data_IF_926560185499
#
_entry.id   IF_926560185499
#
_cell.length_a   1.000
_cell.length_b   1.000
_cell.length_c   1.000
_cell.angle_alpha   90.00
_cell.angle_beta   90.00
_cell.angle_gamma   90.00
#
_symmetry.space_group_name_H-M   'P 1'
#
loop_
_entity.id
_entity.type
_entity.pdbx_description
1 polymer ?
#
# COMPACT_ATOMS: atom_id res chain seq x y z
N UNK A 1 -22.79 17.43 -3.79
CA UNK A 1 -22.06 17.26 -5.21
C UNK A 1 -22.33 15.85 -5.08
N UNK A 2 -21.99 14.52 -6.07
CA UNK A 2 -21.45 13.62 -6.25
C UNK A 2 -20.22 13.68 -6.41
N UNK A 3 -19.30 12.37 -5.74
CA UNK A 3 -17.89 12.39 -5.67
C UNK A 3 -17.21 11.28 -6.48
N UNK A 4 -16.24 11.46 -7.31
CA UNK A 4 -15.63 10.76 -8.61
C UNK A 4 -14.78 10.72 -8.11
N UNK A 5 -13.85 9.36 -8.23
CA UNK A 5 -12.32 8.76 -7.98
C UNK A 5 -11.70 8.35 -9.55
N UNK A 6 -10.50 9.12 -9.21
CA UNK A 6 -9.90 8.58 -10.25
C UNK A 6 -8.34 7.76 -9.88
N UNK A 7 -7.87 6.59 -10.20
CA UNK A 7 -6.95 5.73 -9.90
C UNK A 7 -6.10 5.34 -10.94
N UNK A 8 -4.70 5.42 -10.38
CA UNK A 8 -3.74 5.16 -11.52
C UNK A 8 -2.76 4.23 -10.52
N UNK A 9 -1.60 3.55 -11.24
CA UNK A 9 -0.77 2.76 -10.50
C UNK A 9 0.52 3.21 -11.58
N UNK A 10 1.52 2.88 -10.88
CA UNK A 10 2.61 1.87 -11.75
C UNK A 10 3.67 1.50 -10.79
N UNK A 11 4.20 0.43 -10.98
CA UNK A 11 5.65 -0.88 -10.64
C UNK A 11 6.70 -0.15 -11.36
N UNK A 12 7.81 -0.16 -10.63
CA UNK A 12 8.80 -0.21 -11.40
C UNK A 12 10.05 -0.82 -10.47
N UNK A 13 11.21 -1.61 -11.49
CA UNK A 13 12.15 -2.64 -11.42
C UNK A 13 13.17 -1.75 -10.14
N UNK A 14 13.18 -0.30 -10.33
CA UNK A 14 14.05 0.67 -9.36
C UNK A 14 15.69 0.50 -10.67
N UNK A 15 16.46 0.84 -9.79
CA UNK A 15 17.84 0.63 -10.70
C UNK A 15 19.14 0.27 -10.55
N UNK A 16 18.81 -0.91 -9.12
CA UNK A 16 19.84 -2.04 -8.37
C UNK A 16 19.09 -3.48 -8.53
N UNK A 17 18.13 -3.50 -8.60
CA UNK A 17 17.59 -4.92 -8.82
C UNK A 17 17.45 -5.79 -10.12
N UNK A 18 17.14 -6.65 -10.48
CA UNK A 18 17.04 -7.55 -10.96
C UNK A 18 16.43 -8.35 -11.33
N UNK A 19 15.22 -7.84 -10.50
CA UNK A 19 13.59 -8.59 -10.43
C UNK A 19 12.98 -7.29 -9.91
N UNK A 20 11.17 -7.42 -9.92
CA UNK A 20 10.58 -7.00 -9.38
C UNK A 20 9.89 -7.86 -8.94
N UNK A 21 9.82 -7.64 -7.50
CA UNK A 21 8.96 -8.87 -6.45
C UNK A 21 7.95 -7.77 -5.66
N UNK A 22 7.62 -6.90 -6.45
CA UNK A 22 6.60 -6.11 -6.06
C UNK A 22 5.30 -6.17 -7.23
N UNK A 23 4.17 -5.98 -6.42
CA UNK A 23 2.87 -6.20 -7.18
C UNK A 23 2.32 -5.53 -6.95
N UNK A 24 1.08 -4.80 -7.82
CA UNK A 24 0.14 -3.77 -8.00
C UNK A 24 -1.25 -4.28 -8.60
N UNK A 25 -2.23 -4.35 -8.10
CA UNK A 25 -3.75 -4.69 -8.19
C UNK A 25 -4.20 -3.52 -8.83
N UNK A 26 -4.98 -3.05 -9.29
CA UNK A 26 -6.46 -1.86 -9.16
C UNK A 26 -7.93 -2.40 -9.98
N UNK A 27 -8.49 -2.05 -9.52
CA UNK A 27 -10.04 -2.30 -9.97
C UNK A 27 -10.95 -1.07 -9.58
N UNK A 28 -10.71 0.32 -10.67
CA UNK A 28 -11.03 1.50 -10.58
C UNK A 28 -12.39 1.63 -10.36
N UNK A 29 -13.57 0.88 -11.41
CA UNK A 29 -14.91 0.08 -10.89
C UNK A 29 -15.59 0.30 -9.67
N UNK A 30 -14.42 -0.69 -9.03
CA UNK A 30 -14.77 -0.77 -7.48
C UNK A 30 -14.40 0.35 -6.60
N UNK A 31 -13.12 0.94 -6.84
CA UNK A 31 -12.99 2.08 -5.94
C UNK A 31 -11.70 1.10 -5.59
N UNK A 32 -10.93 -0.14 -5.62
CA UNK A 32 -9.70 -0.55 -5.29
C UNK A 32 -8.65 -0.60 -5.81
N UNK A 33 -7.47 -0.40 -4.68
CA UNK A 33 -5.99 -0.76 -4.94
C UNK A 33 -5.41 -1.62 -3.93
N UNK A 34 -4.56 -2.21 -4.54
CA UNK A 34 -3.66 -3.01 -3.56
C UNK A 34 -2.03 -3.02 -4.18
N UNK A 35 -0.87 -2.74 -3.45
CA UNK A 35 0.25 -2.77 -3.41
C UNK A 35 0.53 -3.93 -2.20
N UNK A 36 1.40 -4.50 -2.77
CA UNK A 36 2.01 -5.52 -2.31
C UNK A 36 3.38 -5.77 -2.34
N UNK A 37 4.43 -5.42 -1.50
CA UNK A 37 6.27 -5.78 -1.39
C UNK A 37 6.57 -6.88 -1.38
N UNK A 38 7.05 -7.99 -1.94
CA UNK A 38 7.72 -9.13 -1.97
C UNK A 38 8.73 -9.68 -1.25
N UNK A 39 9.37 -9.80 -0.13
CA UNK A 39 10.67 -9.70 0.59
C UNK A 39 11.48 -9.99 0.01
N UNK A 40 12.35 -9.18 -0.65
CA UNK A 40 13.62 -9.99 -1.29
C UNK A 40 15.21 -10.50 0.04
N UNK A 41 15.72 -11.06 -0.93
CA UNK A 41 16.93 -11.88 -0.51
C UNK A 41 16.10 -13.40 0.33
N UNK A 42 14.33 -13.49 -0.25
CA UNK A 42 13.87 -15.01 0.12
C UNK A 42 13.37 -15.44 -1.16
N UNK A 43 13.75 -16.50 -1.72
CA UNK A 43 13.06 -17.36 -2.82
C UNK A 43 11.28 -16.98 -2.96
N UNK A 44 11.31 -16.48 -4.23
CA UNK A 44 9.85 -16.60 -4.38
C UNK A 44 8.87 -15.28 -3.89
N UNK A 45 9.52 -13.76 -3.11
CA UNK A 45 8.74 -12.41 -3.16
C UNK A 45 8.03 -12.35 -4.37
N UNK A 46 8.20 -12.33 -5.56
CA UNK A 46 7.01 -11.77 -6.45
C UNK A 46 5.99 -12.62 -6.87
N UNK A 47 6.51 -14.31 -6.49
CA UNK A 47 4.81 -15.00 -6.08
C UNK A 47 3.89 -14.48 -5.52
N UNK A 48 4.72 -14.49 -3.83
CA UNK A 48 3.61 -13.90 -2.60
C UNK A 48 3.10 -12.70 -2.94
N UNK A 49 4.14 -11.68 -3.46
CA UNK A 49 3.40 -10.30 -3.75
C UNK A 49 1.84 -10.29 -4.78
N UNK A 50 2.60 -11.28 -6.19
CA UNK A 50 1.35 -11.33 -6.76
C UNK A 50 -0.28 -12.29 -6.83
N UNK A 51 0.07 -13.16 -5.67
CA UNK A 51 -1.14 -14.15 -4.87
C UNK A 51 -1.44 -13.22 -4.18
N UNK A 52 -0.70 -11.84 -2.88
CA UNK A 52 -1.72 -11.57 -2.21
C UNK A 52 -2.14 -10.33 -3.14
N UNK A 53 -1.34 -9.01 -3.73
CA UNK A 53 -2.19 -8.47 -4.62
C UNK A 53 -3.53 -9.16 -5.35
N UNK A 54 -3.65 -10.20 -5.85
CA UNK A 54 -4.69 -11.58 -6.83
C UNK A 54 -5.88 -11.58 -5.72
N UNK A 55 -5.83 -12.40 -4.65
CA UNK A 55 -6.55 -12.43 -3.63
C UNK A 55 -7.18 -11.41 -3.14
N UNK A 56 -6.63 -10.69 -2.59
CA UNK A 56 -7.04 -9.34 -1.74
C UNK A 56 -8.17 -8.59 -2.69
N UNK A 57 -7.91 -8.34 -4.42
CA UNK A 57 -8.49 -8.05 -5.26
C UNK A 57 -9.66 -8.38 -5.62
N UNK A 58 -9.99 -9.70 -5.59
CA UNK A 58 -10.65 -10.73 -6.26
C UNK A 58 -12.06 -10.67 -5.11
N UNK A 59 -11.32 -10.78 -3.49
CA UNK A 59 -12.21 -10.91 -2.50
C UNK A 59 -12.80 -9.15 -2.39
N UNK A 60 -12.21 -8.35 -2.35
CA UNK A 60 -12.72 -7.16 -2.08
C UNK A 60 -13.87 -6.38 -3.05
N UNK A 61 -13.42 -7.03 -4.21
CA UNK A 61 -14.47 -7.43 -5.57
C UNK A 61 -16.15 -8.34 -5.53
N UNK A 62 -15.81 -9.06 -5.00
CA UNK A 62 -16.75 -9.80 -4.21
C UNK A 62 -17.59 -9.18 -3.39
N UNK A 63 -16.87 -8.21 -2.19
CA UNK A 63 -17.44 -7.28 -1.21
C UNK A 63 -18.60 -6.67 -1.72
N UNK A 64 -17.58 -5.76 -2.71
CA UNK A 64 -18.13 -4.52 -3.12
C UNK A 64 -19.18 -5.32 -4.10
N UNK A 65 -19.42 -6.23 -4.89
CA UNK A 65 -20.52 -6.39 -5.85
C UNK A 65 -21.61 -6.65 -4.83
N UNK A 66 -21.35 -7.53 -3.67
CA UNK A 66 -22.59 -8.18 -3.07
C UNK A 66 -23.31 -7.24 -2.65
N UNK A 67 -24.48 -7.21 -1.79
CA UNK A 67 -25.68 -5.97 -1.29
C UNK A 67 -25.18 -6.14 0.31
N UNK A 68 -24.02 -5.89 0.24
CA UNK A 68 -23.56 -5.74 1.94
C UNK A 68 -23.40 -4.50 2.73
N UNK A 69 -23.63 -4.16 3.58
CA UNK A 69 -23.74 -2.93 3.70
C UNK A 69 -22.44 -2.54 4.35
N UNK A 70 -22.21 -1.17 3.97
CA UNK A 70 -20.55 -0.74 3.88
C UNK A 70 -20.29 -0.31 5.64
N UNK A 71 -20.91 -0.66 6.56
CA UNK A 71 -20.31 -1.08 8.01
C UNK A 71 -19.85 -2.16 8.16
N UNK A 72 -19.79 -3.15 7.63
CA UNK A 72 -18.84 -4.41 7.45
C UNK A 72 -17.68 -4.34 6.66
N UNK A 73 -17.23 -3.24 6.02
CA UNK A 73 -16.15 -3.28 5.13
C UNK A 73 -14.96 -3.73 5.99
N UNK A 74 -14.88 -2.89 7.49
CA UNK A 74 -13.51 -3.54 7.95
C UNK A 74 -13.51 -4.75 8.64
N UNK A 75 -14.12 -5.55 9.11
CA UNK A 75 -14.75 -7.09 8.77
C UNK A 75 -14.37 -7.42 7.72
N UNK A 76 -14.82 -7.23 6.62
CA UNK A 76 -14.52 -7.82 5.07
C UNK A 76 -13.23 -7.58 4.70
N UNK A 77 -12.69 -6.46 5.04
CA UNK A 77 -10.81 -5.89 4.96
C UNK A 77 -10.08 -7.28 5.68
N UNK A 78 -10.39 -7.09 6.93
CA UNK A 78 -9.55 -7.76 8.05
C UNK A 78 -9.49 -9.12 7.63
N UNK A 79 -11.18 -10.10 7.27
CA UNK A 79 -11.17 -11.63 6.48
C UNK A 79 -10.49 -11.35 5.31
N UNK A 80 -10.14 -10.44 4.26
CA UNK A 80 -9.44 -10.67 2.97
C UNK A 80 -8.27 -10.83 2.81
N UNK A 81 -7.55 -9.66 4.14
CA UNK A 81 -6.15 -9.79 4.31
C UNK A 81 -5.68 -11.53 4.97
N UNK A 82 -6.31 -11.41 6.02
CA UNK A 82 -5.73 -12.91 6.38
C UNK A 82 -6.30 -14.22 5.41
N UNK A 83 -7.35 -13.97 4.39
CA UNK A 83 -7.53 -15.16 3.31
C UNK A 83 -6.21 -14.72 2.50
N UNK A 84 -5.72 -13.60 2.06
CA UNK A 84 -4.27 -13.69 1.39
C UNK A 84 -3.47 -14.20 2.46
N UNK A 85 -3.31 -14.06 3.42
CA UNK A 85 -1.98 -14.61 4.04
C UNK A 85 -2.38 -16.49 3.84
N UNK A 86 -3.31 -16.97 4.04
CA UNK A 86 -3.68 -18.73 4.22
C UNK A 86 -3.66 -19.10 2.57
N UNK A 87 -3.83 -18.18 2.03
CA UNK A 87 -3.40 -18.56 0.43
C UNK A 87 -1.87 -18.87 -0.32
N UNK A 88 -1.08 -17.89 0.66
CA UNK A 88 0.21 -18.11 0.27
C UNK A 88 0.71 -19.41 1.33
N UNK A 89 0.51 -19.28 2.30
CA UNK A 89 0.46 -20.37 3.28
C UNK A 89 0.87 -21.90 2.81
N UNK A 90 -0.88 -22.13 2.46
CA UNK A 90 -1.17 -23.38 1.73
C UNK A 90 -0.33 -23.51 0.33
N UNK A 91 0.47 -22.59 -0.22
CA UNK A 91 1.22 -22.69 -1.33
C UNK A 91 2.29 -23.56 -0.69
N UNK A 92 2.72 -22.56 -0.28
CA UNK A 92 4.56 -23.23 0.72
C UNK A 92 4.44 -24.59 1.16
N UNK A 93 2.94 -24.68 1.76
CA UNK A 93 1.93 -26.55 2.27
C UNK A 93 2.74 -27.29 1.31
N UNK A 94 1.98 -26.62 0.21
CA UNK A 94 2.05 -27.53 -1.61
C UNK A 94 3.11 -28.01 -2.14
N UNK A 95 4.52 -26.59 -1.78
CA UNK A 95 5.65 -26.91 -2.23
C UNK A 95 6.55 -26.62 -1.12
N UNK A 96 7.47 -27.56 -0.55
CA UNK A 96 8.57 -26.74 0.73
C UNK A 96 9.34 -25.63 -0.18
N UNK A 97 9.60 -25.46 -1.48
CA UNK A 97 10.73 -25.14 -2.15
C UNK A 97 10.44 -23.24 -1.95
N UNK A 98 8.92 -23.16 -1.61
CA UNK A 98 8.84 -21.90 -1.18
C UNK A 98 8.70 -21.53 -0.04
N UNK A 99 9.17 -22.20 1.04
CA UNK A 99 9.21 -21.55 2.37
C UNK A 99 10.10 -20.19 2.43
N UNK A 100 9.65 -19.54 3.54
CA UNK A 100 10.17 -18.38 3.78
C UNK A 100 10.02 -17.46 2.84
N UNK A 101 8.74 -17.52 1.89
CA UNK A 101 8.28 -16.70 0.87
C UNK A 101 7.21 -15.75 1.63
N UNK A 102 7.21 -14.89 1.80
CA UNK A 102 6.39 -13.67 2.10
C UNK A 102 6.09 -12.76 1.80
N UNK A 103 5.12 -11.50 1.65
CA UNK A 103 4.91 -10.17 1.01
C UNK A 103 4.34 -8.82 2.25
N UNK A 104 4.76 -8.02 2.42
CA UNK A 104 3.82 -7.26 2.88
C UNK A 104 2.33 -6.84 1.91
N UNK A 105 1.39 -5.63 2.57
CA UNK A 105 0.14 -5.31 1.72
C UNK A 105 -0.54 -4.05 2.59
N UNK A 106 -0.85 -3.25 1.40
CA UNK A 106 -1.54 -2.29 1.86
C UNK A 106 -2.36 -2.16 0.44
N UNK A 107 -4.15 -1.90 1.02
CA UNK A 107 -5.18 -1.98 0.24
C UNK A 107 -5.56 -0.90 1.12
N UNK A 108 -6.93 -0.18 0.01
CA UNK A 108 -7.55 0.43 0.09
C UNK A 108 -9.04 0.58 -0.91
N UNK A 109 -10.08 0.30 0.06
CA UNK A 109 -11.79 0.36 -0.97
C UNK A 109 -12.22 1.60 -0.49
N UNK A 110 -12.70 2.27 -1.62
CA UNK A 110 -13.30 3.42 -1.62
C UNK A 110 -15.05 3.03 -1.88
N UNK A 111 -15.59 3.70 -0.79
CA UNK A 111 -17.46 3.43 -1.83
C UNK A 111 -17.64 4.95 -2.01
N UNK A 112 -18.05 5.55 -2.49
CA UNK A 112 -18.16 6.29 -3.26
C UNK A 112 -20.01 7.22 -2.90
N UNK A 113 -20.63 5.87 -3.01
CA UNK A 113 -22.25 5.82 -1.99
C UNK A 113 -22.26 6.51 -0.70
N UNK A 114 -21.45 5.89 0.31
CA UNK A 114 -21.10 6.19 1.82
C UNK A 114 -20.37 7.48 1.81
N UNK A 115 -19.30 8.03 0.89
CA UNK A 115 -18.50 9.47 0.84
C UNK A 115 -17.23 8.30 1.53
N UNK A 116 -17.12 7.21 2.00
CA UNK A 116 -15.87 6.77 3.06
C UNK A 116 -15.07 5.81 2.38
N UNK A 117 -13.91 5.54 2.99
CA UNK A 117 -12.40 4.61 2.34
C UNK A 117 -12.42 4.20 3.56
N UNK A 118 -11.97 2.25 3.39
CA UNK A 118 -11.32 0.99 4.41
C UNK A 118 -10.08 0.70 4.06
N UNK A 119 -9.21 1.02 4.90
CA UNK A 119 -8.16 0.55 4.42
C UNK A 119 -7.40 -0.36 5.46
N UNK A 120 -6.53 -1.25 4.96
CA UNK A 120 -6.27 -1.86 5.30
C UNK A 120 -4.48 -2.74 5.10
N UNK A 121 -3.55 -2.60 5.80
CA UNK A 121 -2.43 -3.17 5.61
C UNK A 121 -1.74 -4.23 7.07
N UNK A 122 -1.09 -4.72 6.16
CA UNK A 122 0.46 -5.55 6.93
C UNK A 122 1.64 -5.09 6.17
N UNK A 123 2.86 -5.11 7.30
CA UNK A 123 3.95 -4.44 6.95
C UNK A 123 3.96 -3.29 6.99
N UNK A 124 5.48 -2.81 6.35
CA UNK A 124 5.73 -1.38 5.98
C UNK A 124 5.41 -0.68 4.81
N UNK A 125 4.95 -1.30 4.02
CA UNK A 125 4.13 -0.58 2.80
C UNK A 125 3.01 0.25 3.31
N UNK A 126 3.08 1.74 3.24
CA UNK A 126 2.57 2.45 3.33
C UNK A 126 1.35 3.22 2.91
N UNK A 127 0.11 3.91 3.45
CA UNK A 127 -0.90 4.87 2.45
C UNK A 127 -0.48 6.08 3.17
N UNK A 128 -0.48 7.20 2.31
CA UNK A 128 -0.98 8.59 2.73
C UNK A 128 -1.85 8.84 2.48
N UNK A 129 -2.30 10.01 3.00
CA UNK A 129 -3.49 11.41 2.47
C UNK A 129 -2.72 12.55 1.81
N UNK A 130 -2.88 13.32 0.95
CA UNK A 130 -2.35 14.76 0.85
C UNK A 130 -3.88 15.48 1.20
N UNK A 131 -4.25 16.21 2.11
CA UNK A 131 -5.35 16.65 2.04
C UNK A 131 -4.90 18.36 2.69
N UNK A 132 -5.44 19.32 2.35
CA UNK A 132 -5.58 20.35 2.44
C UNK A 132 -3.95 21.11 2.16
N UNK A 133 -3.38 20.63 1.65
CA UNK A 133 -1.84 20.94 1.60
C UNK A 133 -0.91 20.17 2.41
N UNK A 134 -1.35 19.25 3.71
CA UNK A 134 -0.63 18.48 4.21
C UNK A 134 -0.82 17.00 4.24
N UNK A 135 0.35 16.30 4.08
CA UNK A 135 0.50 14.92 3.63
C UNK A 135 0.59 14.26 5.26
N UNK A 136 -0.25 13.15 5.07
CA UNK A 136 -0.51 12.49 6.29
C UNK A 136 -0.23 11.52 6.41
N UNK A 137 1.02 10.06 7.05
CA UNK A 137 0.88 8.81 6.59
C UNK A 137 -0.36 8.31 7.52
N UNK A 138 -1.08 7.40 7.11
CA UNK A 138 -2.58 6.59 7.82
C UNK A 138 -1.92 5.08 7.85
N UNK A 139 -0.54 4.34 8.10
CA UNK A 139 -0.20 3.57 8.18
C UNK A 139 0.74 3.60 9.49
N UNK A 140 0.96 2.58 9.85
CA UNK A 140 1.96 2.83 11.39
C UNK A 140 2.87 1.20 10.40
N UNK A 141 4.11 1.38 10.28
CA UNK A 141 4.69 0.21 10.10
C UNK A 141 4.76 -0.75 11.02
N UNK A 142 5.08 -2.08 10.35
CA UNK A 142 5.15 -2.87 11.02
C UNK A 142 6.64 -3.59 11.60
N UNK A 143 7.48 -2.71 11.67
CA UNK A 143 8.79 -2.64 11.66
C UNK A 143 9.67 -3.10 13.32
N UNK A 144 10.54 -3.38 13.49
CA UNK A 144 11.09 -3.26 14.89
C UNK A 144 11.60 -2.36 15.59
N UNK A 145 12.21 -1.23 14.48
CA UNK A 145 12.67 0.23 14.89
C UNK A 145 10.83 0.90 15.59
N UNK A 146 9.48 0.43 14.54
CA UNK A 146 8.33 1.12 15.37
C UNK A 146 8.12 0.81 16.48
N UNK A 147 7.65 -0.40 16.60
CA UNK A 147 7.50 -1.24 17.93
C UNK A 147 8.43 -0.28 19.37
N UNK A 148 9.97 -0.29 18.82
CA UNK A 148 10.74 0.31 19.72
C UNK A 148 10.10 1.54 19.93
N UNK A 149 9.76 2.23 19.07
CA UNK A 149 9.34 3.74 19.19
C UNK A 149 7.65 3.74 19.93
N UNK A 150 7.24 2.91 19.43
CA UNK A 150 5.58 2.65 20.52
C UNK A 150 6.11 2.57 22.19
N UNK A 151 7.09 1.74 22.01
CA UNK A 151 7.23 1.01 23.03
C UNK A 151 7.90 2.49 24.18
N UNK A 152 8.43 3.93 23.74
CA UNK A 152 9.39 4.76 24.24
C UNK A 152 10.77 3.94 24.24
N UNK A 153 11.19 2.90 23.85
CA UNK A 153 12.46 2.18 23.84
C UNK A 153 13.62 3.01 23.01
N UNK A 154 13.24 3.50 21.76
CA UNK A 154 13.88 5.17 20.88
C UNK A 154 13.05 5.85 21.03
N UNK A 155 14.02 7.50 20.31
CA UNK A 155 13.63 8.44 20.17
C UNK A 155 13.27 8.29 18.64
N UNK A 156 12.78 9.04 18.03
CA UNK A 156 12.16 9.38 16.91
C UNK A 156 14.38 9.79 15.71
N UNK A 157 15.03 10.39 16.96
CA UNK A 157 16.32 10.53 16.69
C UNK A 157 16.92 9.36 16.52
N UNK A 158 16.94 8.32 17.51
CA UNK A 158 17.55 6.94 17.35
C UNK A 158 17.08 6.07 16.21
N UNK A 159 15.90 6.16 16.03
CA UNK A 159 14.91 5.15 15.52
C UNK A 159 15.43 5.59 14.02
N UNK A 160 15.89 7.02 13.06
CA UNK A 160 16.27 7.79 11.65
C UNK A 160 17.93 6.76 11.31
N UNK A 161 17.66 6.36 10.55
CA UNK A 161 18.62 5.32 9.78
C UNK A 161 19.08 4.17 10.80
N UNK A 162 18.34 4.27 11.68
CA UNK A 162 18.54 2.41 12.61
C UNK A 162 18.88 1.57 11.63
N UNK A 163 19.76 0.78 12.11
CA UNK A 163 20.18 -0.48 11.00
C UNK A 163 19.30 -1.59 10.68
N UNK A 164 18.49 -1.60 11.88
CA UNK A 164 17.12 -2.80 11.95
C UNK A 164 15.86 -1.66 11.15
N UNK A 165 16.10 -0.46 10.90
CA UNK A 165 15.02 0.50 9.99
C UNK A 165 14.11 -0.92 9.65
N UNK A 166 14.36 -1.52 8.53
CA UNK A 166 13.75 -2.33 7.36
C UNK A 166 13.58 -4.13 7.88
N UNK A 167 13.75 -4.21 9.20
CA UNK A 167 13.64 -5.30 9.88
C UNK A 167 12.14 -5.46 10.27
N UNK A 168 11.25 -5.85 9.25
CA UNK A 168 9.65 -6.26 9.47
C UNK A 168 9.15 -6.92 10.21
N UNK A 169 8.68 -6.83 11.13
CA UNK A 169 7.85 -7.46 12.15
C UNK A 169 6.47 -8.75 12.20
N UNK A 170 5.86 -8.01 10.88
CA UNK A 170 5.07 -8.79 10.52
C UNK A 170 4.70 -8.97 8.68
N UNK A 171 4.14 -10.10 8.57
CA UNK A 171 3.69 -10.02 6.70
C UNK A 171 2.74 -11.12 6.38
N UNK A 172 2.61 -11.15 5.00
CA UNK A 172 1.68 -12.33 4.92
C UNK A 172 2.66 -13.54 4.46
N UNK A 173 2.60 -14.67 4.69
CA UNK A 173 3.24 -16.10 4.20
C UNK A 173 4.06 -16.49 5.35
N UNK A 174 4.49 -15.37 6.67
CA UNK A 174 4.89 -16.44 7.50
C UNK A 174 4.41 -17.78 8.62
N UNK A 175 5.46 -17.84 9.29
CA UNK A 175 4.33 -19.13 9.82
C UNK A 175 3.10 -18.40 11.11
N UNK A 176 3.54 -17.69 11.57
CA UNK A 176 2.46 -17.04 12.53
C UNK A 176 1.14 -15.83 12.01
N UNK A 177 0.25 -16.29 12.03
CA UNK A 177 -0.89 -15.49 11.29
C UNK A 177 -1.14 -13.56 11.99
N UNK A 178 -0.64 -12.79 11.02
CA UNK A 178 -0.45 -11.31 11.16
C UNK A 178 -2.03 -11.06 12.05
N UNK A 179 -1.87 -9.81 12.45
CA UNK A 179 -2.70 -9.42 12.87
C UNK A 179 -2.61 -7.58 12.03
N UNK A 180 -3.96 -7.88 11.06
CA UNK A 180 -4.21 -7.00 10.15
C UNK A 180 -4.50 -5.59 10.18
N UNK A 181 -3.94 -4.20 10.20
CA UNK A 181 -4.42 -3.32 10.52
C UNK A 181 -5.63 -2.37 9.92
N UNK A 182 -6.48 -2.39 10.31
CA UNK A 182 -7.67 -1.76 9.35
C UNK A 182 -8.07 -0.48 10.30
N UNK A 183 -8.25 0.75 9.53
CA UNK A 183 -8.81 1.90 9.71
C UNK A 183 -9.53 2.37 8.55
N UNK A 184 -10.81 3.35 8.44
CA UNK A 184 -11.60 3.78 7.85
C UNK A 184 -11.72 5.62 7.91
N UNK A 185 -12.26 6.23 6.97
CA UNK A 185 -12.38 7.57 7.06
C UNK A 185 -13.65 7.47 5.77
N UNK A 186 -13.41 9.28 5.99
CA UNK A 186 -14.52 10.28 4.87
C UNK A 186 -13.60 10.54 4.13
N UNK A 187 -14.31 10.77 2.65
CA UNK A 187 -13.71 11.19 1.47
C UNK A 187 -14.23 13.07 1.59
N UNK A 188 -13.66 13.71 1.02
CA UNK A 188 -13.40 14.94 0.14
C UNK A 188 -13.17 15.29 -0.46
N UNK A 189 -13.68 16.07 -1.88
CA UNK A 189 -13.36 16.52 -2.68
C UNK A 189 -11.60 17.56 -2.52
N UNK A 190 -10.73 16.64 -3.65
CA UNK A 190 -9.37 17.18 -3.42
C UNK A 190 -8.53 16.44 -2.67
N UNK A 191 -9.00 14.95 -2.09
CA UNK A 191 -8.27 14.19 -1.70
C UNK A 191 -7.64 13.25 -2.36
N UNK A 192 -5.64 12.90 -2.12
CA UNK A 192 -4.63 12.23 -2.97
C UNK A 192 -4.80 11.23 -1.95
N UNK A 193 -4.32 10.45 -1.97
CA UNK A 193 -4.42 8.92 -1.58
C UNK A 193 -3.14 8.36 -2.30
N UNK A 194 -1.82 8.07 -1.68
CA UNK A 194 -0.89 7.18 -2.04
C UNK A 194 -0.54 6.02 -1.27
N UNK A 195 -0.50 4.83 -1.97
CA UNK A 195 -0.40 3.82 -1.14
C UNK A 195 1.20 3.50 -2.38
N UNK A 196 2.47 2.60 -1.17
CA UNK A 196 3.33 2.85 -1.97
C UNK A 196 4.09 1.29 -1.06
N UNK A 197 5.24 0.89 -1.65
CA UNK A 197 6.09 -0.32 -1.35
C UNK A 197 7.10 0.98 -0.82
N UNK A 198 7.91 0.37 -0.16
CA UNK A 198 9.11 0.96 1.11
C UNK A 198 10.25 1.66 0.08
N UNK A 199 10.39 0.97 -1.20
CA UNK A 199 11.33 1.35 -2.57
C UNK A 199 11.27 2.99 -2.67
N UNK A 200 9.83 3.50 -2.42
CA UNK A 200 9.68 5.17 -2.64
C UNK A 200 9.95 5.72 -1.36
N UNK A 201 9.83 5.13 -0.16
CA UNK A 201 9.74 6.31 1.23
C UNK A 201 11.25 6.04 0.99
N UNK A 202 11.79 4.59 1.09
CA UNK A 202 13.20 4.94 1.53
C UNK A 202 14.15 5.63 0.77
N UNK A 203 13.50 6.07 -0.60
CA UNK A 203 14.53 7.21 -1.07
C UNK A 203 14.04 8.78 -0.75
N UNK A 204 13.07 8.19 -0.87
CA UNK A 204 12.13 9.76 -0.63
C UNK A 204 11.22 10.47 0.53
N UNK A 205 11.54 11.81 1.17
CA UNK A 205 10.65 12.45 2.18
C UNK A 205 9.85 12.41 1.81
N UNK A 206 8.63 13.20 2.84
CA UNK A 206 7.24 13.71 2.97
C UNK A 206 7.27 14.64 1.82
N UNK A 207 8.36 15.62 2.61
CA UNK A 207 7.98 16.88 1.81
C UNK A 207 8.55 16.57 0.02
N UNK A 208 9.26 15.51 0.15
CA UNK A 208 9.73 15.69 -1.52
C UNK A 208 8.13 14.99 -1.82
N UNK A 209 7.65 14.09 -1.47
CA UNK A 209 6.09 13.40 -1.80
C UNK A 209 5.57 14.47 -2.42
N UNK A 210 5.26 15.52 -1.00
CA UNK A 210 4.14 16.76 -1.00
C UNK A 210 4.41 17.35 -2.12
N UNK A 211 5.46 17.82 -2.31
CA UNK A 211 5.87 18.63 -3.38
C UNK A 211 5.59 18.04 -4.80
N UNK A 212 5.90 17.05 -5.10
CA UNK A 212 5.70 16.42 -6.72
C UNK A 212 4.33 16.21 -6.62
N UNK A 213 3.34 15.79 -5.67
CA UNK A 213 2.03 15.47 -6.26
C UNK A 213 1.37 16.61 -5.88
N UNK A 214 2.01 18.28 -5.67
CA UNK A 214 1.01 19.28 -5.66
C UNK A 214 1.73 19.95 -6.95
N UNK A 215 2.95 19.73 -7.53
CA UNK A 215 3.57 19.91 -8.93
C UNK A 215 2.77 19.36 -10.21
N UNK A 216 2.40 18.34 -10.11
CA UNK A 216 1.60 17.56 -11.18
C UNK A 216 0.14 17.44 -11.15
N UNK A 217 -0.43 17.01 -10.11
CA UNK A 217 -2.10 17.17 -9.84
C UNK A 217 -2.55 18.90 -9.85
N UNK A 218 -1.76 19.79 -9.15
CA UNK A 218 -2.17 21.25 -9.02
C UNK A 218 -3.52 21.31 -8.53
N UNK A 219 -4.08 22.47 -9.28
CA UNK A 219 -5.48 22.39 -9.05
C UNK A 219 -6.77 21.85 -9.65
N UNK A 220 -6.22 21.07 -10.68
CA UNK A 220 -6.95 19.71 -11.65
C UNK A 220 -6.19 18.53 -11.33
N UNK A 221 -6.68 17.61 -10.49
CA UNK A 221 -6.41 16.34 -10.13
C UNK A 221 -6.59 15.54 -11.26
N UNK A 222 -6.78 15.48 -12.27
CA UNK A 222 -6.87 14.79 -13.68
C UNK A 222 -6.12 13.99 -14.52
N UNK A 223 -5.06 14.43 -13.96
CA UNK A 223 -3.57 13.57 -14.29
C UNK A 223 -2.84 12.55 -13.50
N UNK A 224 -3.82 11.45 -12.75
CA UNK A 224 -2.90 10.79 -11.88
C UNK A 224 -2.13 9.85 -12.36
N UNK A 225 -2.11 9.74 -13.48
CA UNK A 225 -1.12 8.77 -14.22
C UNK A 225 0.40 9.25 -14.95
N UNK A 226 0.54 10.89 -14.29
CA UNK A 226 1.25 11.40 -14.89
C UNK A 226 2.29 11.94 -13.73
N UNK A 227 1.52 11.88 -12.22
CA UNK A 227 1.60 12.00 -10.90
C UNK A 227 2.62 10.66 -10.71
N UNK A 228 1.62 9.35 -11.10
CA UNK A 228 2.14 8.30 -10.23
C UNK A 228 3.73 8.10 -11.15
N UNK A 229 3.53 8.53 -12.69
CA UNK A 229 4.97 8.21 -13.17
C UNK A 229 6.15 9.47 -12.32
N UNK A 230 5.66 10.93 -12.60
CA UNK A 230 6.94 12.16 -11.90
C UNK A 230 7.37 11.38 -10.26
N UNK A 231 6.31 10.10 -9.62
CA UNK A 231 6.82 10.18 -8.16
C UNK A 231 7.92 8.65 -8.48
N UNK A 232 7.14 7.82 -9.06
CA UNK A 232 8.15 6.46 -9.30
C UNK A 232 9.63 7.07 -10.23
N UNK A 233 9.55 8.42 -10.70
CA UNK A 233 10.74 8.82 -11.86
C UNK A 233 11.62 9.27 -10.48
N UNK A 234 10.92 10.42 -9.77
CA UNK A 234 11.74 10.89 -8.69
C UNK A 234 12.73 10.10 -7.83
N UNK A 235 12.04 9.02 -7.81
CA UNK A 235 12.32 7.66 -6.62
C UNK A 235 13.84 7.31 -7.07
N UNK A 236 13.70 7.19 -8.62
CA UNK A 236 14.44 6.32 -9.60
C UNK A 236 15.71 7.00 -9.36
N UNK A 237 15.57 8.60 -9.86
CA UNK A 237 16.38 9.79 -9.92
C UNK A 237 17.08 9.42 -8.66
N UNK A 238 16.24 9.11 -7.08
CA UNK A 238 16.99 9.57 -5.80
C UNK A 238 17.90 8.27 -5.58
N UNK A 239 17.85 7.60 -6.75
CA UNK A 239 18.89 5.95 -6.06
C UNK A 239 18.49 4.66 -6.61
N UNK A 240 16.85 4.40 -6.81
CA UNK A 240 16.27 3.28 -6.89
C UNK A 240 16.98 1.89 -6.27
N UNK A 241 17.11 1.97 -5.39
CA UNK A 241 17.68 0.72 -4.57
C UNK A 241 16.84 -0.15 -4.70
N UNK A 242 15.31 -0.12 -4.78
CA UNK A 242 14.65 -1.74 -4.54
C UNK A 242 13.55 -0.99 -5.44
N UNK A 243 12.61 -1.96 -5.95
CA UNK A 243 11.56 -1.82 -6.67
C UNK A 243 10.60 -1.07 -5.71
N UNK A 244 10.28 -0.20 -6.95
CA UNK A 244 9.21 1.17 -6.19
C UNK A 244 8.06 0.68 -6.90
N UNK A 245 6.60 0.60 -6.36
CA UNK A 245 5.60 0.67 -6.63
C UNK A 245 4.64 1.96 -5.75
N UNK A 246 3.82 2.49 -6.47
CA UNK A 246 2.63 3.52 -6.25
C UNK A 246 1.37 3.56 -6.75
N UNK A 247 0.43 3.54 -5.91
CA UNK A 247 -0.79 3.70 -6.59
C UNK A 247 -1.20 5.44 -5.74
N UNK A 248 -1.84 6.00 -6.96
CA UNK A 248 -2.78 7.38 -6.52
C UNK A 248 -4.41 6.87 -6.49
N UNK A 249 -5.09 6.98 -5.83
CA UNK A 249 -6.36 7.55 -5.87
C UNK A 249 -6.72 8.76 -5.43
N UNK A 250 -7.33 9.75 -6.78
CA UNK A 250 -7.47 11.27 -6.68
C UNK A 250 -9.06 10.94 -6.37
N UNK A 251 -9.66 11.84 -5.63
CA UNK A 251 -11.18 12.36 -5.41
C UNK A 251 -11.38 13.44 -5.98
N UNK A 252 -12.70 13.55 -6.67
CA UNK A 252 -12.60 15.15 -6.74
C UNK A 252 -14.52 14.91 -6.76
N UNK A 253 -15.18 16.21 -7.34
CA UNK A 253 -16.33 16.61 -7.58
C UNK A 253 -16.78 16.01 -8.85
N UNK A 254 -17.80 15.32 -8.76
CA UNK A 254 -18.36 15.31 -10.31
C UNK A 254 -18.95 16.28 -11.11
N UNK A 255 -18.50 16.67 -12.45
CA UNK A 255 -19.11 17.41 -12.95
C UNK A 255 -20.71 18.16 -13.52
#
# INVERSE_FOLDING_TARGET
>A
MSLKITIAGLTDIGQRRSRNEDSIEIRSEFGIAVVADGMGGHPHGDLASSLATETVTAKLQEFAESDSDSSHSADAMAKTLLSAHEVIRTKIEENPKLDGMGTTVVTMLIDLSSESYTLGHVGDSRAYLLRGGELIQLTTDDTWVQERLDANHLTAEQASGHPLGHMITQCLGLENSPEPHISEGSLISGDIYLLCSDGLTGVLTDENITEILHGTLGPNPQDAEAAVQDIVDAANRAGGHDNITAALLVVTDES
#
